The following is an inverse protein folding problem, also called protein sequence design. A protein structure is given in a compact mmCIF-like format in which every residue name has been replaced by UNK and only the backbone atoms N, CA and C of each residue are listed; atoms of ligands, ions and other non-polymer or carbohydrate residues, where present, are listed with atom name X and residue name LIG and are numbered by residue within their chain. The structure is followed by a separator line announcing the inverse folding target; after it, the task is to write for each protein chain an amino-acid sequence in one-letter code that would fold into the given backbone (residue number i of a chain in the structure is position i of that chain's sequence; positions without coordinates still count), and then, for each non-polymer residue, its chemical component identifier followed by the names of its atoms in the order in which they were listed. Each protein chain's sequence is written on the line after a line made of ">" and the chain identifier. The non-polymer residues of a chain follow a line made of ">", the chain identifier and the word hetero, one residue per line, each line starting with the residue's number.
data_IF_870463623226
#
_entry.id   IF_870463623226
#
_cell.length_a   1.000
_cell.length_b   1.000
_cell.length_c   1.000
_cell.angle_alpha   90.00
_cell.angle_beta   90.00
_cell.angle_gamma   90.00
#
_symmetry.space_group_name_H-M   'P 1'
#
loop_
_entity.id
_entity.type
_entity.pdbx_description
1 polymer ?
#
# COMPACT_ATOMS: atom_id res chain seq x y z
N UNK A 1 96.00 50.46 -37.20
CA UNK A 1 96.64 48.87 -36.58
C UNK A 1 95.60 48.12 -36.40
N UNK A 2 95.59 47.23 -36.99
CA UNK A 2 95.77 45.32 -36.55
C UNK A 2 94.93 45.05 -35.43
N UNK A 3 94.00 43.70 -36.47
CA UNK A 3 93.42 42.82 -35.60
C UNK A 3 93.62 42.34 -34.19
N UNK A 4 92.61 41.82 -33.82
CA UNK A 4 92.41 40.50 -33.16
C UNK A 4 91.02 39.91 -32.12
N UNK A 5 91.19 38.52 -32.70
CA UNK A 5 89.61 37.83 -32.46
C UNK A 5 90.08 37.81 -30.73
N UNK A 6 88.98 37.59 -30.53
CA UNK A 6 88.41 36.56 -29.61
C UNK A 6 86.61 36.08 -28.98
N UNK A 7 86.29 34.65 -28.59
CA UNK A 7 84.85 34.39 -28.82
C UNK A 7 85.03 34.46 -26.96
N UNK A 8 83.38 34.50 -26.82
CA UNK A 8 83.05 33.74 -25.70
C UNK A 8 81.00 33.68 -25.60
N UNK A 9 80.36 32.63 -25.43
CA UNK A 9 78.93 32.40 -25.03
C UNK A 9 78.08 33.33 -24.07
N UNK A 10 76.97 33.60 -24.31
CA UNK A 10 76.13 32.73 -23.36
C UNK A 10 75.14 33.49 -23.49
N UNK A 11 73.48 32.23 -23.69
CA UNK A 11 72.27 32.04 -22.61
C UNK A 11 71.09 33.45 -23.12
N UNK A 12 70.46 32.63 -24.32
CA UNK A 12 69.19 33.48 -24.23
C UNK A 12 68.51 33.40 -23.21
N UNK A 13 67.56 34.20 -22.91
CA UNK A 13 66.29 33.95 -21.78
C UNK A 13 65.21 35.31 -22.71
N UNK A 14 64.52 34.49 -24.03
CA UNK A 14 63.67 35.24 -24.40
C UNK A 14 62.29 34.98 -23.34
N UNK A 15 61.59 36.37 -22.76
CA UNK A 15 60.52 35.86 -22.34
C UNK A 15 59.54 35.85 -23.80
N UNK A 16 58.63 35.09 -23.50
CA UNK A 16 57.45 34.57 -24.54
C UNK A 16 56.16 34.78 -23.70
N UNK A 17 55.38 35.84 -24.40
CA UNK A 17 53.78 35.24 -23.84
C UNK A 17 53.18 34.19 -23.82
N UNK A 18 52.38 33.47 -23.00
CA UNK A 18 51.49 32.78 -23.00
C UNK A 18 50.27 33.01 -23.32
N UNK A 19 49.41 32.81 -23.97
CA UNK A 19 48.10 33.09 -24.38
C UNK A 19 46.87 32.21 -23.24
N UNK A 20 45.49 33.05 -23.35
CA UNK A 20 44.35 33.15 -22.68
C UNK A 20 44.21 31.70 -22.59
N UNK A 21 44.29 31.00 -21.52
CA UNK A 21 43.89 29.80 -21.21
C UNK A 21 41.94 29.73 -20.95
N UNK A 22 41.21 29.27 -22.31
CA UNK A 22 40.02 29.36 -21.71
C UNK A 22 39.56 28.02 -20.85
N UNK A 23 39.13 28.27 -19.36
CA UNK A 23 38.81 27.05 -18.52
C UNK A 23 37.73 26.49 -19.20
N UNK A 24 38.31 25.19 -18.79
CA UNK A 24 36.91 24.06 -19.54
C UNK A 24 36.05 23.95 -18.76
N UNK A 25 34.73 24.12 -19.59
CA UNK A 25 33.46 24.00 -18.66
C UNK A 25 33.25 22.10 -17.86
N UNK A 26 32.59 22.55 -16.50
CA UNK A 26 32.60 21.94 -15.73
C UNK A 26 31.79 20.46 -15.71
N UNK A 27 31.85 19.55 -16.59
CA UNK A 27 31.34 18.15 -16.42
C UNK A 27 29.83 18.37 -15.29
N UNK A 28 28.70 18.26 -16.14
CA UNK A 28 27.62 18.50 -15.45
C UNK A 28 27.53 17.67 -13.97
N UNK A 29 26.80 18.51 -13.39
CA UNK A 29 26.67 17.42 -11.91
C UNK A 29 26.15 15.96 -11.72
N UNK A 30 27.02 15.00 -11.50
CA UNK A 30 26.82 13.58 -11.29
C UNK A 30 25.00 13.64 -11.13
N UNK A 31 24.02 12.69 -11.55
CA UNK A 31 22.73 12.44 -11.79
C UNK A 31 22.96 11.56 -10.70
N UNK A 32 22.37 11.92 -9.55
CA UNK A 32 22.61 11.63 -7.81
C UNK A 32 21.80 10.31 -8.27
N UNK A 33 22.20 9.35 -8.02
CA UNK A 33 21.61 7.89 -7.98
C UNK A 33 21.01 7.62 -6.80
N UNK A 34 19.62 7.39 -7.62
CA UNK A 34 18.40 7.23 -6.64
C UNK A 34 19.50 6.39 -5.21
N UNK A 35 19.36 7.28 -3.97
CA UNK A 35 19.67 6.23 -3.11
C UNK A 35 19.15 5.11 -2.60
N UNK A 36 20.19 4.23 -2.37
CA UNK A 36 19.61 2.73 -2.32
C UNK A 36 18.60 2.82 -0.61
N UNK A 37 17.41 1.98 -1.29
CA UNK A 37 16.82 2.07 -0.63
C UNK A 37 16.84 1.40 0.61
N UNK A 38 16.22 2.17 2.20
CA UNK A 38 16.93 1.70 3.51
C UNK A 38 16.38 0.14 3.64
N UNK A 39 17.95 -0.53 3.83
CA UNK A 39 17.51 -2.05 4.37
C UNK A 39 16.51 -1.86 5.96
N UNK A 40 15.04 -2.79 5.66
CA UNK A 40 14.41 -2.86 6.42
C UNK A 40 14.55 -3.60 7.88
N UNK A 41 14.58 -2.41 8.58
CA UNK A 41 14.58 -2.60 10.35
C UNK A 41 13.66 -3.41 11.27
N UNK A 42 12.32 -3.79 10.97
CA UNK A 42 11.25 -4.29 11.38
C UNK A 42 10.63 -3.41 11.68
N UNK A 43 9.94 -2.71 12.96
CA UNK A 43 8.95 -2.34 13.27
C UNK A 43 8.80 -0.91 12.88
N UNK A 44 10.45 -0.06 13.28
CA UNK A 44 10.96 1.19 13.63
C UNK A 44 10.84 1.57 12.25
N UNK A 45 11.09 1.08 10.59
CA UNK A 45 11.01 1.44 9.67
C UNK A 45 9.39 1.51 9.48
N UNK A 46 8.51 -0.05 9.46
CA UNK A 46 7.32 0.39 9.10
C UNK A 46 6.55 2.05 10.40
N UNK A 47 7.21 2.12 11.36
CA UNK A 47 6.34 2.97 12.19
C UNK A 47 6.54 4.62 11.44
N UNK A 48 7.50 4.53 10.23
CA UNK A 48 7.82 6.05 9.86
C UNK A 48 6.65 6.42 8.89
N UNK A 49 5.64 7.33 9.16
CA UNK A 49 4.99 7.85 7.97
C UNK A 49 5.87 8.02 6.70
N UNK A 50 5.35 7.64 5.68
CA UNK A 50 5.59 8.00 4.08
C UNK A 50 4.95 8.25 2.97
N UNK A 51 5.10 8.92 2.03
CA UNK A 51 3.79 9.46 1.61
C UNK A 51 4.30 7.90 -0.04
N UNK A 52 2.93 7.58 -0.63
CA UNK A 52 3.11 6.91 -1.95
C UNK A 52 4.31 7.63 -2.74
N UNK A 53 4.62 6.64 -3.68
CA UNK A 53 5.88 6.96 -4.96
C UNK A 53 5.01 7.53 -5.65
N UNK A 54 4.24 7.19 -6.22
CA UNK A 54 3.69 6.33 -7.50
C UNK A 54 2.30 6.32 -7.38
N UNK A 55 1.05 6.22 -8.64
CA UNK A 55 0.34 6.48 -8.79
C UNK A 55 -0.27 4.24 -8.72
N UNK A 56 0.60 4.39 -10.12
CA UNK A 56 0.44 2.77 -10.64
C UNK A 56 1.83 1.53 -10.14
N UNK A 57 1.78 0.58 -10.19
CA UNK A 57 2.99 -0.83 -10.07
C UNK A 57 3.12 -0.88 -10.88
N UNK A 58 4.78 -0.50 -10.70
CA UNK A 58 5.62 -1.32 -12.10
C UNK A 58 5.41 -2.67 -12.27
N UNK A 59 5.30 -3.41 -13.41
CA UNK A 59 5.24 -4.59 -13.80
C UNK A 59 6.04 -5.50 -13.12
N UNK A 60 7.01 -5.29 -13.03
CA UNK A 60 8.34 -6.46 -12.67
C UNK A 60 7.74 -6.53 -10.99
N UNK A 61 7.29 -5.66 -10.36
CA UNK A 61 6.72 -5.76 -8.70
C UNK A 61 5.42 -6.13 -8.52
N UNK A 62 4.83 -7.09 -9.78
CA UNK A 62 2.91 -7.16 -9.24
C UNK A 62 3.35 -8.67 -8.61
N UNK A 63 4.26 -9.39 -9.03
CA UNK A 63 4.19 -10.84 -8.82
C UNK A 63 5.17 -11.32 -7.95
N UNK A 64 5.96 -11.02 -7.22
CA UNK A 64 6.87 -11.74 -6.49
C UNK A 64 6.92 -11.77 -5.24
N UNK A 65 5.95 -12.14 -3.57
CA UNK A 65 5.89 -11.76 -2.50
C UNK A 65 6.54 -12.81 -1.75
N UNK A 66 7.51 -13.07 -0.55
CA UNK A 66 7.69 -13.82 0.85
C UNK A 66 7.21 -12.96 1.76
N UNK A 67 6.59 -13.82 2.79
CA UNK A 67 5.80 -13.95 3.96
C UNK A 67 7.01 -14.55 4.99
N UNK A 68 7.15 -13.40 5.74
CA UNK A 68 8.18 -14.10 7.20
C UNK A 68 7.21 -13.20 8.11
N UNK A 69 7.21 -14.16 9.32
CA UNK A 69 6.43 -14.29 10.46
C UNK A 69 7.21 -13.23 11.47
N UNK A 70 6.99 -12.44 12.35
CA UNK A 70 7.74 -11.92 12.89
C UNK A 70 8.05 -12.47 14.22
N UNK A 71 9.00 -11.72 15.16
CA UNK A 71 8.96 -11.89 16.94
C UNK A 71 8.00 -11.61 17.78
N UNK A 72 6.43 -10.94 17.14
CA UNK A 72 5.43 -10.71 17.71
C UNK A 72 4.67 -11.46 17.15
N UNK A 73 3.84 -12.31 18.59
CA UNK A 73 3.06 -13.02 17.62
C UNK A 73 1.92 -12.47 16.98
N UNK A 74 1.22 -13.01 15.90
CA UNK A 74 -0.33 -12.65 15.03
C UNK A 74 0.33 -11.59 14.47
N UNK A 75 1.62 -11.02 14.12
CA UNK A 75 2.03 -9.69 13.27
C UNK A 75 3.16 -10.72 12.31
N UNK A 76 2.81 -10.17 11.01
CA UNK A 76 3.28 -10.72 9.63
C UNK A 76 3.96 -9.40 8.94
N UNK A 77 5.17 -9.83 8.22
CA UNK A 77 5.53 -9.00 7.07
C UNK A 77 5.18 -9.55 5.85
N UNK A 78 4.95 -8.52 5.18
CA UNK A 78 4.91 -9.40 3.36
C UNK A 78 6.11 -8.45 2.71
N UNK A 79 7.33 -8.88 2.07
CA UNK A 79 8.38 -8.65 1.30
C UNK A 79 8.07 -8.88 -0.10
N UNK A 80 9.09 -7.72 -0.75
CA UNK A 80 9.23 -8.27 -2.45
C UNK A 80 10.58 -7.62 -2.16
N UNK A 81 11.57 -9.01 -3.10
CA UNK A 81 12.85 -8.36 -3.86
C UNK A 81 12.83 -7.76 -5.03
N UNK A 82 12.76 -6.93 -5.43
CA UNK A 82 12.93 -6.36 -6.79
C UNK A 82 14.15 -5.94 -7.06
N UNK A 83 14.88 -6.48 -8.29
CA UNK A 83 15.87 -6.43 -8.07
C UNK A 83 17.00 -6.40 -6.83
N UNK A 84 16.86 -7.45 -6.14
CA UNK A 84 17.47 -8.26 -5.03
C UNK A 84 17.60 -7.11 -3.58
N UNK A 85 16.83 -6.25 -3.97
CA UNK A 85 16.70 -5.10 -3.13
C UNK A 85 15.12 -5.49 -2.04
N UNK A 86 15.64 -6.04 -0.99
CA UNK A 86 14.11 -6.31 -0.36
C UNK A 86 13.68 -4.76 -0.04
N UNK A 87 12.30 -4.86 0.26
CA UNK A 87 11.63 -4.18 0.57
C UNK A 87 10.23 -4.19 0.69
N UNK A 88 9.49 -3.58 1.82
CA UNK A 88 8.64 -4.12 2.79
C UNK A 88 7.23 -3.45 1.69
N UNK A 89 6.29 -4.07 1.59
CA UNK A 89 5.32 -4.25 0.86
C UNK A 89 3.76 -4.34 0.99
N UNK A 90 3.57 -5.11 2.57
CA UNK A 90 2.51 -4.77 3.29
C UNK A 90 3.12 -5.30 5.14
N UNK A 91 2.37 -5.24 5.37
CA UNK A 91 1.98 -6.46 6.73
C UNK A 91 0.69 -6.62 7.06
N UNK A 92 0.51 -7.58 8.10
CA UNK A 92 -0.84 -8.23 8.37
C UNK A 92 -0.85 -8.59 10.48
N UNK A 93 -1.80 -8.01 10.20
CA UNK A 93 -2.35 -8.64 12.03
C UNK A 93 -3.00 -9.29 11.67
N UNK A 94 -2.84 -11.13 12.83
CA UNK A 94 -3.62 -12.55 12.41
C UNK A 94 -4.37 -12.86 13.21
N UNK A 95 -5.90 -12.50 14.22
CA UNK A 95 -6.26 -12.89 14.73
C UNK A 95 -6.80 -14.40 15.04
N UNK A 96 -5.67 -15.18 15.41
CA UNK A 96 -6.21 -16.68 15.50
C UNK A 96 -6.84 -17.41 16.57
N UNK A 97 -7.24 -16.54 17.39
CA UNK A 97 -7.96 -16.97 18.88
C UNK A 97 -8.17 -15.55 19.42
N UNK A 98 -9.61 -15.58 19.67
CA UNK A 98 -10.13 -14.40 20.79
C UNK A 98 -11.38 -14.09 21.32
N UNK A 99 -11.78 -13.78 22.60
CA UNK A 99 -12.67 -14.00 22.77
C UNK A 99 -14.32 -13.28 21.99
N UNK A 100 -14.24 -12.59 21.89
CA UNK A 100 -15.12 -11.77 20.95
C UNK A 100 -15.08 -12.19 19.78
N UNK A 101 -13.90 -11.98 19.11
CA UNK A 101 -14.49 -12.07 17.50
C UNK A 101 -13.71 -13.64 16.79
N UNK A 102 -12.96 -13.82 17.27
CA UNK A 102 -12.81 -15.57 16.94
C UNK A 102 -12.67 -16.46 18.13
N UNK A 103 -13.65 -16.80 18.63
CA UNK A 103 -13.83 -17.52 20.08
C UNK A 103 -13.69 -19.39 20.04
N UNK A 104 -13.72 -19.56 18.09
CA UNK A 104 -13.67 -20.88 17.91
C UNK A 104 -12.42 -21.22 18.09
N UNK A 105 -10.98 -19.99 17.70
CA UNK A 105 -9.53 -20.28 17.67
C UNK A 105 -9.70 -20.15 18.91
N UNK A 106 -10.09 -20.05 20.18
CA UNK A 106 -9.55 -20.30 21.29
C UNK A 106 -9.40 -21.48 21.68
N UNK A 107 -10.57 -22.30 20.97
CA UNK A 107 -10.64 -24.34 21.02
C UNK A 107 -10.10 -25.05 20.28
N UNK A 108 -10.35 -25.13 18.92
CA UNK A 108 -9.26 -25.04 18.16
C UNK A 108 -8.31 -24.49 17.44
N UNK A 109 -7.54 -24.94 16.99
CA UNK A 109 -6.32 -24.35 15.76
C UNK A 109 -7.27 -24.28 14.10
N UNK A 110 -6.66 -23.12 13.55
CA UNK A 110 -7.02 -23.11 12.11
C UNK A 110 -8.22 -22.08 11.63
N UNK A 111 -8.80 -21.93 12.69
CA UNK A 111 -9.76 -20.60 12.96
C UNK A 111 -9.12 -19.49 12.62
N UNK A 112 -9.14 -18.27 12.05
CA UNK A 112 -8.89 -17.20 11.67
C UNK A 112 -8.85 -16.13 11.18
N UNK A 113 -8.96 -14.61 11.78
CA UNK A 113 -9.08 -13.71 10.75
C UNK A 113 -8.01 -13.08 10.54
N UNK A 114 -7.67 -12.64 9.53
CA UNK A 114 -6.68 -12.01 8.91
C UNK A 114 -6.76 -10.16 8.44
N UNK A 115 -6.10 -9.36 9.32
CA UNK A 115 -6.16 -7.94 8.24
C UNK A 115 -4.70 -7.67 7.81
N UNK A 116 -4.66 -7.18 6.51
CA UNK A 116 -3.33 -7.29 5.43
C UNK A 116 -3.26 -5.90 4.90
N UNK A 117 -2.77 -5.20 5.59
CA UNK A 117 -2.38 -3.71 4.79
C UNK A 117 -1.23 -4.07 4.05
N UNK A 118 -1.93 -3.56 2.37
CA UNK A 118 -1.02 -3.97 1.44
C UNK A 118 -0.62 -2.63 0.70
N UNK A 119 0.27 -2.04 0.04
CA UNK A 119 1.41 -0.98 -0.55
C UNK A 119 2.06 -1.75 -1.52
N UNK A 120 2.71 -2.28 -2.16
CA UNK A 120 3.14 -2.82 -3.54
C UNK A 120 3.64 -1.90 -3.59
N UNK A 121 5.14 -1.99 -4.16
CA UNK A 121 5.29 -0.80 -5.22
C UNK A 121 5.71 0.65 -4.21
N UNK A 122 4.87 0.88 -3.35
CA UNK A 122 4.44 2.22 -2.56
C UNK A 122 3.51 3.24 -3.62
N UNK A 123 2.56 2.05 -4.45
CA UNK A 123 2.07 2.87 -5.78
C UNK A 123 0.57 3.01 -4.74
N UNK A 124 -0.08 4.15 -5.42
CA UNK A 124 -1.58 4.27 -4.82
C UNK A 124 -2.47 3.22 -5.16
N UNK A 125 -2.67 2.79 -6.14
CA UNK A 125 -3.05 1.84 -7.00
C UNK A 125 -3.38 0.22 -5.89
N UNK A 126 -2.77 0.04 -5.22
CA UNK A 126 -1.85 -1.07 -3.66
C UNK A 126 -2.34 -0.82 -2.61
N UNK A 127 -2.61 0.74 -2.30
CA UNK A 127 -2.75 1.19 -0.63
C UNK A 127 -4.45 0.62 -0.70
N UNK A 128 -5.02 -0.57 0.35
CA UNK A 128 -5.83 -1.18 0.52
C UNK A 128 -5.17 -1.72 1.95
N UNK A 129 -6.44 -2.24 2.85
CA UNK A 129 -6.65 -3.30 3.45
C UNK A 129 -7.51 -4.44 3.06
N UNK A 130 -7.14 -5.33 3.06
CA UNK A 130 -7.23 -6.93 2.81
C UNK A 130 -7.85 -7.61 4.09
N UNK A 131 -9.11 -7.61 4.74
CA UNK A 131 -9.97 -8.58 5.67
C UNK A 131 -10.22 -10.14 5.04
N UNK A 132 -9.53 -11.13 5.81
CA UNK A 132 -9.71 -12.70 5.15
C UNK A 132 -10.35 -13.60 6.64
N UNK A 133 -11.55 -13.71 6.44
CA UNK A 133 -12.30 -15.36 7.40
C UNK A 133 -11.68 -15.90 6.68
N UNK A 134 -10.89 -17.06 7.53
CA UNK A 134 -10.53 -18.32 7.49
C UNK A 134 -11.22 -19.39 8.45
N UNK A 135 -12.27 -19.55 8.28
CA UNK A 135 -13.00 -20.58 8.90
C UNK A 135 -12.75 -21.63 9.40
N UNK A 136 -12.15 -22.97 8.68
CA UNK A 136 -12.02 -24.18 8.32
C UNK A 136 -12.89 -25.28 8.89
N UNK A 137 -14.11 -24.78 8.20
CA UNK A 137 -15.42 -26.10 8.70
C UNK A 137 -15.30 -27.19 7.72
N UNK A 138 -14.89 -27.04 6.47
CA UNK A 138 -15.09 -27.97 5.44
C UNK A 138 -13.78 -28.05 4.92
N UNK A 139 -12.08 -27.81 5.42
CA UNK A 139 -11.89 -28.46 4.41
C UNK A 139 -11.06 -27.76 3.28
N UNK A 140 -12.17 -26.86 2.37
CA UNK A 140 -12.36 -26.35 1.41
C UNK A 140 -11.99 -24.87 0.97
N UNK A 141 -11.05 -24.49 0.40
CA UNK A 141 -10.89 -23.01 0.53
C UNK A 141 -12.05 -22.02 -0.10
N UNK A 142 -12.68 -22.55 -1.30
CA UNK A 142 -13.38 -21.67 -2.14
C UNK A 142 -14.53 -21.81 -0.88
N UNK A 143 -14.73 -23.01 0.06
CA UNK A 143 -15.61 -22.60 0.86
C UNK A 143 -15.83 -21.39 2.37
N UNK A 144 -14.15 -22.06 2.81
CA UNK A 144 -13.82 -21.45 4.20
C UNK A 144 -13.42 -20.00 4.08
N UNK A 145 -13.07 -19.67 3.02
CA UNK A 145 -12.24 -18.33 2.97
C UNK A 145 -13.19 -17.22 2.36
N UNK A 146 -13.68 -16.15 2.98
CA UNK A 146 -14.34 -14.65 2.65
C UNK A 146 -13.62 -13.70 3.10
N UNK A 147 -13.69 -13.05 1.81
CA UNK A 147 -12.49 -11.90 1.62
C UNK A 147 -13.71 -10.39 1.99
N UNK A 148 -12.94 -9.72 2.67
CA UNK A 148 -13.38 -7.98 2.21
C UNK A 148 -12.48 -7.12 1.82
N UNK A 149 -12.17 -6.52 1.26
CA UNK A 149 -11.28 -5.60 1.20
C UNK A 149 -11.46 -3.79 1.08
N UNK A 150 -10.89 -3.49 1.68
CA UNK A 150 -10.78 -2.00 1.92
C UNK A 150 -9.83 -0.41 1.69
N UNK A 151 -10.82 0.25 0.93
CA UNK A 151 -9.38 1.25 -0.14
C UNK A 151 -10.27 2.74 0.91
N UNK A 152 -9.15 3.09 1.32
CA UNK A 152 -9.17 4.80 2.24
C UNK A 152 -8.80 5.87 1.02
N UNK A 153 -9.52 6.82 0.99
CA UNK A 153 -8.86 8.18 0.47
C UNK A 153 -9.62 9.13 1.17
N UNK A 154 -8.65 10.47 1.44
CA UNK A 154 -7.27 10.51 0.30
C UNK A 154 -6.62 9.08 0.62
N UNK A 155 -5.01 9.17 -0.10
CA UNK A 155 -4.14 8.01 0.12
C UNK A 155 -3.05 8.74 0.17
N UNK A 156 -3.03 9.53 1.74
CA UNK A 156 -2.36 10.43 1.81
C UNK A 156 -0.65 10.35 2.67
N UNK A 157 -0.55 8.52 2.86
CA UNK A 157 0.61 8.12 3.47
C UNK A 157 0.57 6.37 2.92
N UNK A 158 1.56 5.67 3.55
CA UNK A 158 1.36 4.48 3.57
C UNK A 158 1.50 3.93 5.02
N UNK A 159 -0.18 2.97 4.73
CA UNK A 159 0.25 2.01 5.93
C UNK A 159 1.38 2.27 7.48
N UNK A 160 1.15 2.58 8.08
CA UNK A 160 2.31 2.58 9.61
C UNK A 160 1.71 1.31 10.27
N UNK A 161 2.67 1.22 11.03
CA UNK A 161 2.13 0.49 12.54
C UNK A 161 3.07 0.75 13.49
N UNK A 162 2.84 0.94 14.35
CA UNK A 162 3.68 1.44 15.70
C UNK A 162 3.40 0.45 16.94
N UNK A 163 4.05 0.01 17.59
CA UNK A 163 3.76 -0.54 19.16
C UNK A 163 3.84 0.81 20.15
N UNK A 164 2.67 0.48 20.76
CA UNK A 164 2.42 1.39 22.26
C UNK A 164 2.11 0.19 23.51
N UNK A 165 3.25 -0.15 23.65
CA UNK A 165 3.13 -0.96 25.03
C UNK A 165 2.51 -0.12 26.14
N UNK A 166 2.99 1.34 26.32
CA UNK A 166 2.14 1.95 27.53
C UNK A 166 0.59 1.57 27.32
N UNK A 167 0.53 1.43 26.58
CA UNK A 167 -1.27 1.10 26.50
C UNK A 167 -1.65 -0.38 25.74
N UNK A 168 -0.60 -1.24 25.72
CA UNK A 168 -0.78 -2.34 25.03
C UNK A 168 -1.46 -2.76 24.22
N UNK A 169 -1.39 -1.89 22.51
CA UNK A 169 -1.87 -1.61 21.39
C UNK A 169 -0.78 -1.90 20.77
N UNK A 170 -1.42 -2.77 19.86
CA UNK A 170 -0.62 -1.97 17.94
C UNK A 170 -1.44 -1.14 17.47
N UNK A 171 -0.75 0.59 17.27
CA UNK A 171 -1.32 1.28 16.65
C UNK A 171 -0.99 1.09 14.65
N UNK A 172 -2.14 0.84 14.07
CA UNK A 172 -2.44 1.11 12.72
C UNK A 172 -2.39 2.86 12.04
N UNK A 173 -1.81 2.96 11.06
CA UNK A 173 -2.43 4.58 11.06
C UNK A 173 -2.75 4.17 9.53
N UNK A 174 -3.82 4.55 8.91
CA UNK A 174 -4.36 4.45 7.83
C UNK A 174 -3.63 5.32 6.56
N UNK A 175 -4.10 4.99 5.63
CA UNK A 175 -3.61 5.75 4.17
C UNK A 175 -4.41 7.23 4.22
N UNK A 176 -5.63 7.58 5.00
CA UNK A 176 -5.96 8.79 5.58
C UNK A 176 -5.61 9.67 6.62
N UNK A 177 -4.62 9.26 7.33
CA UNK A 177 -3.94 9.62 8.90
C UNK A 177 -4.39 8.80 9.55
N UNK A 178 -5.92 8.20 9.99
CA UNK A 178 -6.38 8.00 10.90
C UNK A 178 -6.09 6.48 11.47
N UNK A 179 -5.88 6.20 13.01
CA UNK A 179 -4.93 5.30 14.01
C UNK A 179 -6.57 4.03 13.51
N UNK A 180 -5.80 2.93 13.98
CA UNK A 180 -7.21 1.91 14.28
C UNK A 180 -5.99 1.08 15.33
N UNK A 181 -6.73 1.30 16.63
CA UNK A 181 -5.91 0.03 17.42
C UNK A 181 -6.00 -1.60 17.47
N UNK A 182 -5.45 -2.37 17.67
CA UNK A 182 -5.22 -3.62 17.93
C UNK A 182 -4.85 -3.66 19.20
N UNK A 183 -5.65 -4.76 20.49
CA UNK A 183 -5.28 -5.02 21.25
C UNK A 183 -4.01 -6.22 21.54
N UNK A 184 -3.35 -6.05 21.50
CA UNK A 184 -1.37 -6.52 21.51
C UNK A 184 -1.72 -8.40 22.08
N UNK A 185 -2.43 -8.82 22.48
CA UNK A 185 -2.66 -9.90 23.22
C UNK A 185 -3.73 -10.93 22.45
N UNK A 186 -5.17 -10.33 22.59
CA UNK A 186 -6.53 -10.50 21.59
C UNK A 186 -6.41 -10.62 20.10
N UNK A 187 -5.52 -9.41 19.54
CA UNK A 187 -5.71 -9.08 18.24
C UNK A 187 -6.85 -8.27 17.47
N UNK A 188 -7.50 -7.89 18.78
CA UNK A 188 -9.24 -7.97 18.39
C UNK A 188 -8.96 -5.69 18.03
N UNK A 189 -9.48 -5.68 16.79
CA UNK A 189 -9.81 -4.54 17.23
C UNK A 189 -10.56 -3.40 17.93
N UNK A 190 -9.44 -2.93 18.68
CA UNK A 190 -10.30 -2.40 20.27
C UNK A 190 -10.41 -0.59 19.68
N UNK A 191 -10.64 -0.08 18.83
CA UNK A 191 -10.55 1.78 18.69
C UNK A 191 -10.39 2.23 17.33
N UNK A 192 -10.22 3.46 16.90
CA UNK A 192 -10.00 4.00 15.92
C UNK A 192 -11.07 3.79 14.80
N UNK A 193 -10.48 4.30 13.65
CA UNK A 193 -11.62 3.94 12.22
C UNK A 193 -12.07 3.04 11.88
N UNK A 194 -11.89 1.67 12.29
CA UNK A 194 -12.43 0.60 11.85
C UNK A 194 -13.35 0.09 13.53
N UNK A 195 -14.38 -0.56 12.91
CA UNK A 195 -15.22 -1.57 13.63
C UNK A 195 -15.32 -2.86 13.61
N UNK A 196 -14.59 -4.07 13.87
CA UNK A 196 -15.47 -5.32 13.81
C UNK A 196 -16.69 -5.96 14.45
N UNK A 197 -16.71 -6.70 13.77
CA UNK A 197 -17.79 -8.08 14.24
C UNK A 197 -17.23 -9.47 14.66
N UNK A 198 -17.36 -10.46 15.21
CA UNK A 198 -17.44 -11.43 15.17
C UNK A 198 -17.12 -12.37 13.74
N UNK A 199 -16.53 -13.26 13.82
CA UNK A 199 -16.20 -14.08 12.92
C UNK A 199 -17.41 -14.66 12.62
N UNK A 200 -18.13 -14.95 11.18
CA UNK A 200 -19.24 -15.83 10.73
C UNK A 200 -19.02 -17.51 10.81
N UNK A 201 -18.99 -18.49 11.68
CA UNK A 201 -18.86 -19.68 11.82
C UNK A 201 -20.26 -20.29 11.59
N UNK A 202 -20.97 -19.84 10.47
CA UNK A 202 -22.47 -20.70 10.03
C UNK A 202 -22.12 -21.68 9.21
N UNK A 203 -22.29 -22.90 9.67
CA UNK A 203 -21.96 -24.42 8.63
C UNK A 203 -22.49 -24.42 7.23
N UNK A 204 -23.41 -23.36 7.23
CA UNK A 204 -23.93 -23.49 5.61
C UNK A 204 -23.37 -22.27 5.10
N UNK A 205 -22.61 -22.99 4.03
CA UNK A 205 -21.29 -22.11 3.51
C UNK A 205 -22.51 -20.32 2.63
N UNK A 206 -23.93 -20.95 1.98
CA UNK A 206 -24.35 -19.74 1.59
C UNK A 206 -24.88 -18.77 2.71
N UNK A 207 -25.19 -19.12 3.84
CA UNK A 207 -25.87 -18.47 4.36
C UNK A 207 -24.44 -17.06 5.17
N UNK A 208 -23.11 -18.00 4.79
CA UNK A 208 -21.95 -17.16 6.02
C UNK A 208 -21.90 -16.19 5.36
N UNK A 209 -21.10 -15.12 5.95
CA UNK A 209 -21.34 -13.36 5.59
C UNK A 209 -19.69 -13.44 5.50
N UNK A 210 -19.19 -12.73 4.43
CA UNK A 210 -18.25 -11.92 4.73
C UNK A 210 -17.66 -11.57 6.02
N UNK A 211 -16.23 -10.85 6.24
CA UNK A 211 -15.75 -10.55 7.20
C UNK A 211 -16.53 -9.02 7.20
N UNK A 212 -17.13 -9.09 8.64
CA UNK A 212 -17.76 -7.43 9.12
C UNK A 212 -17.00 -6.92 9.53
N UNK A 213 -16.24 -5.82 8.76
CA UNK A 213 -14.98 -4.93 9.22
C UNK A 213 -15.83 -3.70 8.45
N UNK A 214 -16.12 -2.56 9.60
CA UNK A 214 -16.82 -1.43 9.22
C UNK A 214 -16.14 -0.38 9.29
N UNK A 215 -15.78 0.42 8.36
CA UNK A 215 -15.36 1.83 8.54
C UNK A 215 -16.19 3.05 9.13
N UNK A 216 -15.53 3.72 10.18
CA UNK A 216 -16.67 4.64 10.99
C UNK A 216 -15.51 6.06 11.17
N UNK A 217 -14.53 5.89 9.98
CA UNK A 217 -13.74 7.05 10.12
C UNK A 217 -14.11 8.63 9.36
N UNK A 218 -13.64 9.63 9.41
CA UNK A 218 -13.57 11.07 9.43
C UNK A 218 -14.03 10.72 7.26
N UNK A 219 -12.96 10.41 6.49
CA UNK A 219 -13.26 10.03 5.10
C UNK A 219 -13.95 9.13 4.12
N UNK A 220 -13.05 8.58 2.97
CA UNK A 220 -13.81 7.84 2.36
C UNK A 220 -13.47 6.64 2.11
N UNK A 221 -13.90 5.62 2.55
CA UNK A 221 -13.85 3.99 2.53
C UNK A 221 -14.80 3.74 1.14
N UNK A 222 -13.57 2.69 0.40
CA UNK A 222 -14.72 1.85 -0.36
C UNK A 222 -14.22 0.16 -0.38
N UNK A 223 -15.15 -0.41 -0.03
CA UNK A 223 -15.50 -1.73 0.37
C UNK A 223 -15.99 -2.65 -0.43
N UNK A 224 -15.12 -4.25 -1.13
CA UNK A 224 -15.75 -4.96 -1.90
C UNK A 224 -15.78 -6.08 -1.13
N UNK A 225 -16.55 -7.04 -1.48
CA UNK A 225 -16.25 -8.54 -0.42
C UNK A 225 -16.48 -9.75 -1.33
N UNK A 226 -15.88 -10.76 -1.45
CA UNK A 226 -16.28 -11.57 -2.09
C UNK A 226 -15.98 -13.61 -0.94
N UNK A 227 -16.55 -14.24 -1.24
CA UNK A 227 -15.96 -15.90 -1.11
C UNK A 227 -15.23 -16.50 -2.30
N UNK A 228 -14.09 -17.09 -1.68
CA UNK A 228 -13.37 -18.20 -3.10
C UNK A 228 -12.92 -17.30 -4.12
N UNK A 229 -12.95 -16.23 -4.27
CA UNK A 229 -12.59 -15.54 -5.45
C UNK A 229 -12.03 -13.79 -5.43
N UNK A 230 -11.34 -13.27 -6.29
CA UNK A 230 -10.88 -11.82 -6.12
C UNK A 230 -11.89 -10.53 -5.75
N UNK A 231 -12.59 -10.23 -4.68
CA UNK A 231 -13.42 -9.06 -4.04
C UNK A 231 -13.65 -7.94 -5.38
N UNK A 232 -12.48 -7.79 -6.05
CA UNK A 232 -12.51 -6.19 -6.76
C UNK A 232 -13.41 -6.68 -8.21
N UNK A 233 -13.82 -8.33 -8.48
CA UNK A 233 -14.59 -8.79 -9.56
C UNK A 233 -15.64 -7.76 -9.70
N UNK A 234 -16.11 -7.05 -10.67
CA UNK A 234 -17.83 -6.69 -11.07
C UNK A 234 -18.45 -8.01 -10.93
N UNK A 235 -18.06 -9.28 -12.06
CA UNK A 235 -19.47 -10.27 -12.06
C UNK A 235 -18.38 -10.79 -11.24
N UNK A 236 -19.45 -12.10 -10.38
CA UNK A 236 -18.46 -13.64 -10.48
C UNK A 236 -19.75 -14.42 -10.44
N UNK A 237 -19.80 -15.68 -11.32
CA UNK A 237 -20.26 -16.92 -11.89
C UNK A 237 -21.73 -16.27 -11.94
N UNK A 238 -21.69 -15.62 -12.59
CA UNK A 238 -22.97 -14.83 -13.32
C UNK A 238 -23.51 -13.71 -13.03
N UNK A 239 -23.21 -13.41 -11.22
CA UNK A 239 -24.35 -12.23 -10.33
C UNK A 239 -23.13 -11.10 -9.95
N UNK A 240 -23.65 -10.10 -10.87
CA UNK A 240 -23.45 -8.65 -10.83
C UNK A 240 -23.11 -8.17 -8.93
N UNK A 241 -21.66 -7.81 -8.81
CA UNK A 241 -21.28 -7.62 -7.53
C UNK A 241 -21.23 -5.72 -7.55
N UNK A 242 -21.07 -5.19 -6.25
CA UNK A 242 -20.99 -3.88 -6.03
C UNK A 242 -20.28 -3.75 -5.10
N UNK A 243 -19.53 -2.69 -5.11
CA UNK A 243 -18.97 -2.55 -4.54
C UNK A 243 -19.88 -1.13 -3.68
N UNK A 244 -19.54 -0.63 -2.22
CA UNK A 244 -20.11 0.10 -1.29
C UNK A 244 -18.74 1.46 -0.51
N UNK A 245 -19.42 2.15 -1.58
CA UNK A 245 -18.77 3.82 -0.88
C UNK A 245 -19.34 3.92 0.41
N UNK A 246 -18.84 4.30 1.31
CA UNK A 246 -18.83 5.22 2.95
C UNK A 246 -18.05 6.39 3.27
N UNK A 247 -19.00 7.23 3.83
CA UNK A 247 -18.34 8.55 4.11
C UNK A 247 -19.34 8.83 4.92
N UNK A 248 -18.41 8.01 6.16
CA UNK A 248 -19.72 8.69 7.51
C UNK A 248 -19.45 10.07 7.69
N UNK A 249 -18.63 10.87 8.23
CA UNK A 249 -18.53 12.42 8.42
C UNK A 249 -19.44 12.79 7.45
N UNK A 250 -19.95 12.57 6.18
CA UNK A 250 -20.56 13.53 5.45
C UNK A 250 -21.93 12.97 5.28
N UNK A 251 -21.89 11.42 4.93
CA UNK A 251 -23.33 11.02 4.51
C UNK A 251 -23.55 10.00 5.50
N UNK A 252 -24.61 9.69 5.87
CA UNK A 252 -25.60 8.45 7.04
C UNK A 252 -25.56 7.01 6.17
N UNK A 253 -25.71 7.05 4.55
CA UNK A 253 -26.33 5.88 3.90
C UNK A 253 -24.74 6.15 2.81
N UNK A 254 -24.71 4.11 2.77
CA UNK A 254 -23.81 4.00 1.81
C UNK A 254 -23.68 3.96 0.79
N UNK A 255 -23.15 4.36 -0.65
CA UNK A 255 -23.49 4.54 -1.94
C UNK A 255 -22.90 3.05 -2.46
N UNK A 256 -23.90 2.20 -3.39
CA UNK A 256 -23.23 1.55 -4.30
C UNK A 256 -23.23 1.34 -5.46
N UNK A 257 -21.80 1.20 -6.20
CA UNK A 257 -21.48 1.52 -7.35
C UNK A 257 -20.96 -0.13 -8.14
N UNK A 258 -20.97 0.10 -8.85
CA UNK A 258 -20.22 -1.36 -9.70
C UNK A 258 -18.84 -1.15 -9.81
N UNK A 259 -17.81 -2.51 -9.42
CA UNK A 259 -16.59 -2.36 -9.55
C UNK A 259 -15.73 -2.39 -10.31
N UNK A 260 -16.70 -2.27 -12.02
CA UNK A 260 -15.77 -1.79 -13.33
C UNK A 260 -15.96 -0.30 -13.39
N UNK A 261 -16.25 0.30 -12.63
CA UNK A 261 -16.20 1.94 -12.23
C UNK A 261 -14.99 1.99 -11.49
N UNK A 262 -14.22 1.46 -10.85
CA UNK A 262 -13.00 1.42 -10.09
C UNK A 262 -12.11 1.02 -10.41
N UNK A 263 -12.38 -0.59 -11.01
CA UNK A 263 -11.31 -1.46 -11.06
C UNK A 263 -11.33 -1.75 -12.29
N UNK A 264 -10.12 -2.03 -13.77
CA UNK A 264 -10.07 -2.67 -14.80
C UNK A 264 -10.39 -3.97 -14.75
N UNK A 265 -11.43 -4.21 -15.52
CA UNK A 265 -12.49 -5.69 -15.80
C UNK A 265 -12.06 -7.09 -16.40
N UNK A 266 -11.01 -5.85 -17.66
CA UNK A 266 -10.36 -7.04 -18.79
C UNK A 266 -9.81 -8.24 -18.10
N UNK A 267 -9.77 -9.10 -18.35
CA UNK A 267 -9.01 -10.38 -18.42
C UNK A 267 -7.82 -10.50 -19.53
N UNK A 268 -6.80 -10.78 -18.62
CA UNK A 268 -5.32 -10.79 -19.34
C UNK A 268 -5.34 -12.23 -20.02
N UNK A 269 -4.44 -12.89 -20.74
CA UNK A 269 -4.62 -13.84 -21.52
C UNK A 269 -3.94 -14.92 -19.91
N UNK A 270 -4.51 -16.03 -19.58
CA UNK A 270 -3.61 -16.93 -18.87
C UNK A 270 -4.08 -16.26 -16.66
N UNK A 271 -4.59 -15.44 -17.00
CA UNK A 271 -5.15 -14.91 -15.67
C UNK A 271 -6.35 -15.66 -14.92
N UNK A 272 -5.53 -16.78 -14.48
CA UNK A 272 -6.99 -17.48 -13.41
C UNK A 272 -7.21 -16.35 -12.48
N UNK A 273 -6.73 -15.92 -11.76
CA UNK A 273 -7.33 -14.54 -10.72
C UNK A 273 -6.77 -13.46 -11.10
N UNK A 274 -7.10 -12.21 -12.05
CA UNK A 274 -6.27 -11.35 -12.50
C UNK A 274 -6.02 -10.26 -11.17
N UNK A 275 -4.98 -9.89 -10.66
CA UNK A 275 -4.46 -8.56 -9.88
C UNK A 275 -5.79 -7.25 -10.84
N UNK A 276 -6.99 -7.05 -10.13
CA UNK A 276 -7.52 -5.87 -11.11
C UNK A 276 -6.97 -4.40 -10.84
N UNK A 277 -6.44 -3.51 -11.62
CA UNK A 277 -5.82 -2.58 -11.34
C UNK A 277 -6.87 -1.52 -11.33
N UNK A 278 -6.52 -0.45 -10.56
CA UNK A 278 -7.70 0.45 -10.47
C UNK A 278 -7.09 1.60 -11.70
N UNK A 279 -8.76 1.59 -12.03
CA UNK A 279 -8.60 2.68 -13.45
C UNK A 279 -8.46 4.24 -13.37
N UNK A 280 -8.16 4.47 -12.33
CA UNK A 280 -8.38 5.95 -11.41
C UNK A 280 -6.55 6.29 -10.93
N UNK A 281 -5.83 7.05 -12.00
CA UNK A 281 -4.21 7.01 -11.55
C UNK A 281 -4.16 8.07 -10.02
N UNK A 282 -5.20 9.22 -9.88
CA UNK A 282 -5.72 10.30 -9.05
C UNK A 282 -6.95 9.56 -7.85
N UNK A 283 -7.30 9.86 -6.80
CA UNK A 283 -7.57 10.20 -5.71
C UNK A 283 -9.18 11.08 -6.79
N UNK A 284 -8.47 12.06 -7.12
CA UNK A 284 -9.41 13.04 -7.46
C UNK A 284 -10.06 12.80 -8.58
N UNK A 285 -10.19 11.49 -9.30
CA UNK A 285 -10.55 11.14 -10.66
C UNK A 285 -11.28 10.14 -10.50
N UNK A 286 -10.73 9.09 -8.94
CA UNK A 286 -12.03 8.41 -8.71
C UNK A 286 -13.34 9.38 -7.75
N UNK A 287 -12.97 10.38 -6.93
CA UNK A 287 -13.73 11.23 -6.06
C UNK A 287 -15.15 11.81 -7.56
N UNK A 288 -14.20 11.76 -8.56
CA UNK A 288 -15.51 12.42 -9.79
C UNK A 288 -16.13 11.16 -10.26
N UNK A 289 -16.02 10.10 -9.93
CA UNK A 289 -16.87 8.98 -10.38
C UNK A 289 -17.91 8.96 -9.17
N UNK A 290 -17.05 8.75 -8.14
CA UNK A 290 -17.89 8.51 -7.04
C UNK A 290 -19.19 9.72 -6.73
N UNK A 291 -18.65 11.06 -7.21
CA UNK A 291 -19.70 11.95 -7.23
C UNK A 291 -20.84 11.65 -8.01
N UNK A 292 -20.05 11.63 -9.79
CA UNK A 292 -21.30 11.13 -10.35
C UNK A 292 -22.08 9.62 -10.23
N UNK A 293 -21.75 8.63 -9.84
CA UNK A 293 -22.41 7.52 -9.20
C UNK A 293 -23.08 7.70 -7.98
N UNK A 294 -23.22 8.51 -7.18
CA UNK A 294 -23.34 8.56 -6.10
C UNK A 294 -24.23 9.76 -5.34
N UNK A 295 -24.22 11.38 -6.14
CA UNK A 295 -24.60 11.93 -5.94
C UNK A 295 -24.31 12.91 -4.88
N UNK A 296 -23.11 12.44 -4.22
CA UNK A 296 -22.48 13.03 -3.42
C UNK A 296 -21.56 13.97 -3.79
N UNK A 297 -20.88 15.27 -3.03
CA UNK A 297 -20.00 16.53 -2.85
C UNK A 297 -18.90 15.57 -1.89
N UNK A 298 -17.60 15.76 -2.55
CA UNK A 298 -16.03 15.23 -2.60
C UNK A 298 -15.36 16.43 -2.45
N UNK A 299 -15.89 17.56 -2.90
CA UNK A 299 -14.84 18.51 -2.84
C UNK A 299 -14.13 18.98 -1.42
N UNK A 300 -14.41 18.75 -0.09
CA UNK A 300 -13.44 18.64 0.64
C UNK A 300 -12.57 17.88 0.91
N UNK A 301 -12.46 16.59 0.17
CA UNK A 301 -11.48 15.13 0.58
C UNK A 301 -10.83 15.70 -0.84
N UNK A 302 -11.23 16.47 -2.38
CA UNK A 302 -10.21 16.60 -3.30
C UNK A 302 -8.95 17.62 -2.66
N UNK A 303 -9.59 18.78 -1.14
CA UNK A 303 -8.23 19.79 -0.95
C UNK A 303 -7.29 19.24 -0.17
N UNK A 304 -7.83 18.17 0.08
CA UNK A 304 -6.83 17.32 1.34
C UNK A 304 -6.21 15.80 0.69
N UNK A 305 -6.14 16.05 -0.77
CA UNK A 305 -5.43 14.75 -1.56
C UNK A 305 -4.39 15.88 -1.68
N UNK A 306 -3.12 14.58 -1.50
CA UNK A 306 -1.95 15.13 -1.61
C UNK A 306 -1.90 15.40 -3.75
N UNK A 307 -1.00 16.31 -4.18
CA UNK A 307 -0.32 15.93 -5.31
C UNK A 307 1.18 15.50 -5.05
N UNK A 308 0.77 14.16 -6.18
CA UNK A 308 2.07 13.94 -6.71
C UNK A 308 3.20 14.79 -7.32
N UNK A 309 4.18 15.42 -7.36
CA UNK A 309 5.34 15.61 -8.04
C UNK A 309 5.12 14.69 -8.79
N UNK A 310 4.67 15.29 -10.55
CA UNK A 310 5.46 14.64 -11.62
C UNK A 310 6.23 13.67 -11.56
N UNK A 311 6.67 12.41 -11.40
CA UNK A 311 7.82 11.62 -11.50
C UNK A 311 8.38 12.19 -12.91
N UNK A 312 9.42 12.28 -12.92
CA UNK A 312 10.25 12.77 -14.39
C UNK A 312 10.42 11.27 -14.88
N UNK A 313 9.53 10.93 -16.05
CA UNK A 313 9.48 9.71 -17.06
C UNK A 313 10.89 9.16 -16.69
#
# INVERSE_FOLDING_TARGET
>A
MRRFTLVACCAVLAAACAPVQQKPTSPGEPIARPRPAPQFDGLAALSQASQPERDAIRDKHRYDRSIRVTEHAGLRYYFYDPDRNRAVVGFAVENTGSPKVNPVGLKKKGARREYAFMFADRARENIYLAVNDDVKLSGRFSHDNMFRELHFFPRNQLPTLALDNAKHVFRVTLPTGEPVLFDQDSLEVVGGALRESPIDFNHSRHQRRNPEVRYQGKYLAITVAQRGEAPRRAKVWGQTKFAEAYYPAKYAKSCRLSPGHIWDQKPKRGDSDPTLQMLHKSDEQLFAIVEKQCGWDLSALRRDAPILVKASD
#
